data_IF_332537631605
#
_entry.id   IF_332537631605
#
_cell.length_a   1.000
_cell.length_b   1.000
_cell.length_c   1.000
_cell.angle_alpha   90.00
_cell.angle_beta   90.00
_cell.angle_gamma   90.00
#
_symmetry.space_group_name_H-M   'P 1'
#
loop_
_entity.id
_entity.type
_entity.pdbx_description
1 polymer ?
#
# COMPACT_ATOMS: atom_id res chain seq x y z
N UNK A 1 16.84 -7.76 -12.63
CA UNK A 1 17.97 -8.75 -12.89
C UNK A 1 18.36 -9.59 -11.47
N UNK A 2 18.64 -10.33 -11.72
CA UNK A 2 18.39 -12.04 -10.88
C UNK A 2 19.75 -11.70 -9.89
N UNK A 3 20.84 -11.59 -10.45
CA UNK A 3 21.86 -11.37 -9.71
C UNK A 3 22.07 -9.78 -8.98
N UNK A 4 21.43 -8.30 -9.32
CA UNK A 4 21.39 -7.78 -8.90
C UNK A 4 20.52 -7.37 -7.44
N UNK A 5 19.55 -8.30 -7.53
CA UNK A 5 18.48 -8.56 -6.11
C UNK A 5 17.62 -6.90 -6.34
N UNK A 6 17.40 -6.71 -7.80
CA UNK A 6 16.38 -5.57 -7.89
C UNK A 6 15.46 -5.54 -9.14
N UNK A 7 14.08 -5.52 -8.43
CA UNK A 7 12.97 -5.43 -9.32
C UNK A 7 12.18 -4.60 -9.58
N UNK A 8 11.44 -4.26 -10.97
CA UNK A 8 10.70 -3.41 -10.71
C UNK A 8 9.40 -3.34 -11.38
N UNK A 9 8.53 -3.15 -11.25
CA UNK A 9 7.10 -3.15 -11.70
C UNK A 9 6.27 -2.14 -12.22
N UNK A 10 5.79 -2.19 -13.18
CA UNK A 10 4.38 -0.60 -13.00
C UNK A 10 2.80 -1.46 -13.06
N UNK A 11 1.86 -1.11 -12.58
CA UNK A 11 0.41 -0.89 -12.52
C UNK A 11 -0.35 -0.54 -12.68
N UNK A 12 -1.53 -0.76 -12.82
CA UNK A 12 -2.56 -0.03 -13.55
C UNK A 12 -4.03 -0.83 -12.45
N UNK A 13 -4.73 0.19 -12.17
CA UNK A 13 -6.15 -0.06 -11.42
C UNK A 13 -7.18 0.99 -11.87
N UNK A 14 -8.16 0.63 -11.93
CA UNK A 14 -9.49 0.58 -11.99
C UNK A 14 -10.38 0.37 -10.98
N UNK A 15 -11.08 1.41 -10.45
CA UNK A 15 -11.99 1.37 -9.05
C UNK A 15 -13.47 1.52 -9.59
N UNK A 16 -14.58 1.03 -9.09
CA UNK A 16 -16.05 1.15 -9.57
C UNK A 16 -16.58 1.38 -7.89
N UNK A 17 -16.91 2.55 -7.46
CA UNK A 17 -17.22 2.52 -5.83
C UNK A 17 -19.24 2.95 -6.24
N UNK A 18 -19.71 2.77 -5.11
CA UNK A 18 -20.94 3.47 -5.21
C UNK A 18 -21.24 3.78 -3.62
N UNK A 19 -19.83 4.06 -2.65
CA UNK A 19 -20.12 4.69 -1.52
C UNK A 19 -20.36 5.89 -1.32
N UNK A 20 -20.71 6.72 -0.68
CA UNK A 20 -20.93 7.94 -0.28
C UNK A 20 -19.27 8.72 0.47
N UNK A 21 -18.88 9.30 -0.89
CA UNK A 21 -17.59 9.72 -0.44
C UNK A 21 -17.41 11.11 0.86
N UNK A 22 -16.54 10.85 1.98
CA UNK A 22 -16.82 12.02 3.22
C UNK A 22 -15.37 12.29 3.29
N UNK A 23 -14.54 12.39 2.61
CA UNK A 23 -13.19 12.58 2.58
C UNK A 23 -12.45 13.18 1.75
N UNK A 24 -11.44 14.14 1.72
CA UNK A 24 -10.68 14.86 0.66
C UNK A 24 -9.32 14.01 0.15
N UNK A 25 -9.03 13.38 0.69
CA UNK A 25 -7.67 12.31 -0.01
C UNK A 25 -8.66 11.39 -0.77
N UNK A 26 -8.24 10.76 -1.53
CA UNK A 26 -8.37 9.81 -2.66
C UNK A 26 -8.18 8.40 -2.76
N UNK A 27 -9.08 7.64 -1.91
CA UNK A 27 -8.84 6.79 -2.05
C UNK A 27 -9.13 5.48 -2.71
N UNK A 28 -9.06 4.47 -3.42
CA UNK A 28 -9.95 4.15 -4.81
C UNK A 28 -10.14 2.42 -3.74
N UNK A 29 -9.36 2.30 -2.64
CA UNK A 29 -9.93 0.68 -2.02
C UNK A 29 -11.10 0.61 -1.71
N UNK A 30 -12.00 1.60 -1.19
CA UNK A 30 -13.50 1.64 -0.74
C UNK A 30 -14.63 2.77 -0.92
N UNK A 31 -13.52 3.69 -1.13
CA UNK A 31 -14.24 4.98 -1.17
C UNK A 31 -14.51 5.66 -2.77
N UNK A 32 -13.54 6.10 -3.54
CA UNK A 32 -13.32 6.70 -4.34
C UNK A 32 -13.71 5.36 -5.78
N UNK A 33 -14.24 5.85 -6.94
CA UNK A 33 -14.29 5.93 -7.89
C UNK A 33 -13.01 6.09 -8.86
N UNK A 34 -12.80 5.29 -9.65
CA UNK A 34 -10.98 6.07 -10.45
C UNK A 34 -10.43 5.33 -11.20
N UNK A 35 -8.96 6.00 -11.36
CA UNK A 35 -8.29 4.86 -11.87
C UNK A 35 -6.72 5.29 -10.93
N UNK A 36 -5.89 4.73 -11.20
CA UNK A 36 -4.37 4.70 -10.73
C UNK A 36 -3.40 3.94 -11.89
N UNK A 37 -2.10 4.44 -12.25
CA UNK A 37 -1.04 4.19 -12.74
C UNK A 37 0.45 4.66 -11.55
N UNK A 38 0.91 3.47 -11.91
CA UNK A 38 2.62 3.29 -11.05
C UNK A 38 3.17 2.82 -11.25
N UNK A 39 4.07 3.07 -10.51
CA UNK A 39 5.99 1.91 -10.87
C UNK A 39 5.89 1.75 -9.14
N UNK A 40 6.61 0.49 -9.11
CA UNK A 40 7.23 0.30 -7.96
C UNK A 40 8.80 -0.36 -8.08
N UNK A 41 9.44 -0.23 -7.39
CA UNK A 41 10.64 -0.99 -7.46
C UNK A 41 10.86 -1.05 -5.83
N UNK A 42 11.57 -2.22 -5.89
CA UNK A 42 12.17 -2.78 -4.75
C UNK A 42 14.03 -3.67 -5.02
N UNK A 43 14.80 -3.76 -3.88
CA UNK A 43 16.08 -4.01 -4.16
C UNK A 43 15.90 -4.25 -2.82
N UNK A 44 16.80 -5.71 -2.83
CA UNK A 44 17.18 -6.29 -1.37
C UNK A 44 18.78 -6.65 -1.66
N UNK A 45 19.30 -5.89 -0.51
CA UNK A 45 20.53 -5.88 0.20
C UNK A 45 20.46 -6.45 1.34
N UNK A 46 21.40 -7.68 1.32
CA UNK A 46 21.56 -8.48 2.05
C UNK A 46 20.55 -9.38 2.88
N UNK A 47 19.92 -9.07 3.69
CA UNK A 47 18.31 -9.30 4.14
C UNK A 47 16.97 -7.96 5.01
N UNK A 48 17.65 -7.06 3.92
CA UNK A 48 16.73 -5.65 4.34
C UNK A 48 16.46 -5.73 2.45
N UNK A 49 14.94 -5.34 2.65
CA UNK A 49 14.73 -4.83 1.26
C UNK A 49 14.05 -3.49 1.46
N UNK A 50 14.20 -2.60 0.46
CA UNK A 50 14.16 -1.08 0.49
C UNK A 50 13.62 -1.17 -0.69
N UNK A 51 12.33 -0.65 -0.62
CA UNK A 51 11.04 -0.52 -1.89
C UNK A 51 10.39 1.22 -1.61
N UNK A 52 10.65 1.61 -3.00
CA UNK A 52 10.06 3.03 -2.99
C UNK A 52 8.67 2.78 -4.73
N UNK A 53 7.76 3.59 -4.15
CA UNK A 53 6.08 3.42 -5.75
C UNK A 53 5.94 4.96 -5.38
N UNK A 54 6.02 4.85 -6.69
CA UNK A 54 4.72 6.36 -6.97
C UNK A 54 4.28 6.18 -8.12
N UNK A 55 2.75 6.72 -8.02
CA UNK A 55 1.49 6.46 -8.69
C UNK A 55 0.76 7.73 -8.98
N UNK A 56 0.52 8.24 -10.35
CA UNK A 56 -0.63 9.25 -10.35
C UNK A 56 -2.18 8.85 -10.28
N UNK A 57 -2.79 9.27 -9.45
CA UNK A 57 -4.47 8.69 -9.14
C UNK A 57 -5.28 9.99 -9.59
N UNK A 58 -6.42 9.14 -10.07
CA UNK A 58 -7.28 10.35 -10.66
C UNK A 58 -8.72 9.69 -9.82
N UNK A 59 -9.49 10.13 -9.15
CA UNK A 59 -11.04 10.04 -8.72
C UNK A 59 -11.94 10.45 -9.74
N UNK A 60 -12.62 9.89 -9.81
CA UNK A 60 -14.07 10.28 -10.34
C UNK A 60 -15.23 9.79 -9.75
N UNK A 61 -16.82 10.56 -10.08
CA UNK A 61 -17.41 10.39 -9.18
C UNK A 61 -17.89 8.84 -8.82
N UNK A 62 -18.80 8.62 -8.20
CA UNK A 62 -19.28 7.05 -7.83
C UNK A 62 -20.35 7.02 -8.73
N UNK A 63 -20.74 6.06 -8.33
CA UNK A 63 -22.26 5.90 -9.04
C UNK A 63 -23.22 5.92 -7.96
N UNK A 64 -24.38 6.28 -8.37
CA UNK A 64 -25.82 6.79 -7.77
C UNK A 64 -25.30 8.18 -7.11
N UNK A 65 -24.74 8.82 -7.88
CA UNK A 65 -24.68 10.50 -7.99
C UNK A 65 -24.15 10.96 -6.51
N UNK A 66 -23.28 9.72 -6.16
CA UNK A 66 -22.41 10.06 -5.07
C UNK A 66 -20.95 11.02 -5.70
N UNK A 67 -20.64 12.05 -5.36
CA UNK A 67 -19.63 13.38 -5.83
C UNK A 67 -18.58 12.82 -4.94
N UNK A 68 -17.48 12.94 -5.79
CA UNK A 68 -16.02 13.88 -4.81
C UNK A 68 -15.86 15.00 -3.88
N UNK A 69 -16.04 14.97 -2.88
CA UNK A 69 -15.64 16.25 -2.89
C UNK A 69 -14.54 16.90 -2.97
N UNK A 70 -14.60 18.32 -3.34
CA UNK A 70 -14.12 19.24 -3.87
C UNK A 70 -14.03 20.46 -2.51
N UNK A 71 -13.34 20.42 -1.83
CA UNK A 71 -12.97 21.54 -0.87
C UNK A 71 -12.20 22.47 -1.23
N UNK A 72 -12.13 23.91 -1.31
CA UNK A 72 -11.43 24.91 -1.84
C UNK A 72 -9.92 24.30 -2.35
N UNK A 73 -9.52 24.52 -3.48
CA UNK A 73 -8.73 24.68 -4.52
C UNK A 73 -8.06 22.78 -4.62
N UNK A 74 -8.71 21.63 -4.11
CA UNK A 74 -8.41 20.54 -4.06
C UNK A 74 -8.77 20.19 -5.53
N UNK A 75 -8.43 18.74 -6.16
CA UNK A 75 -8.97 18.58 -8.03
C UNK A 75 -8.73 16.87 -6.96
N UNK A 76 -9.17 16.00 -8.72
CA UNK A 76 -9.69 14.97 -8.51
C UNK A 76 -8.24 14.10 -8.69
N UNK A 77 -7.07 15.16 -8.88
CA UNK A 77 -5.52 14.66 -8.98
C UNK A 77 -4.70 14.25 -7.86
N UNK A 78 -4.00 13.47 -8.24
CA UNK A 78 -2.78 13.08 -6.73
C UNK A 78 -1.65 12.44 -7.36
N UNK A 79 -0.85 12.44 -6.24
CA UNK A 79 0.15 11.47 -6.10
C UNK A 79 0.29 11.14 -5.08
N UNK A 80 0.20 9.30 -5.41
CA UNK A 80 0.18 8.66 -3.94
C UNK A 80 2.09 7.96 -4.37
N UNK A 81 2.73 8.08 -3.02
CA UNK A 81 4.20 7.39 -2.72
C UNK A 81 4.14 6.48 -1.89
N UNK A 82 5.19 5.68 -1.52
CA UNK A 82 5.14 4.89 -0.12
C UNK A 82 7.18 4.51 -0.80
N UNK A 83 7.41 4.93 0.68
CA UNK A 83 9.05 4.01 0.57
C UNK A 83 8.78 3.18 2.24
N UNK A 84 9.60 1.98 2.09
CA UNK A 84 8.88 0.90 3.03
C UNK A 84 10.67 0.01 2.88
N UNK A 85 10.90 -0.04 3.89
CA UNK A 85 12.57 -0.83 4.52
C UNK A 85 11.39 -2.10 5.38
N UNK A 86 12.07 -3.54 4.83
CA UNK A 86 11.84 -4.62 5.61
C UNK A 86 13.16 -5.68 5.94
N UNK A 87 13.10 -6.14 6.82
CA UNK A 87 13.81 -7.09 7.46
C UNK A 87 13.65 -8.66 7.86
N UNK A 88 14.30 -9.03 7.62
CA UNK A 88 14.00 -10.91 7.89
C UNK A 88 14.70 -11.37 9.12
N UNK A 89 13.71 -11.59 10.06
CA UNK A 89 14.76 -11.17 11.09
C UNK A 89 14.54 -12.60 11.43
N UNK A 90 14.20 -13.64 11.69
CA UNK A 90 14.16 -15.35 11.75
C UNK A 90 13.86 -15.91 10.08
N UNK A 91 14.31 -17.06 9.83
CA UNK A 91 15.38 -17.59 10.17
C UNK A 91 16.77 -16.70 10.01
N UNK A 92 17.96 -16.85 10.94
CA UNK A 92 19.29 -16.14 10.43
C UNK A 92 20.04 -17.13 9.18
N UNK A 93 19.88 -18.38 9.05
CA UNK A 93 19.84 -19.52 7.79
C UNK A 93 18.87 -20.10 7.44
N UNK A 94 18.63 -19.69 5.84
CA UNK A 94 17.54 -20.64 5.16
C UNK A 94 18.14 -22.21 4.96
N UNK A 95 17.39 -23.05 5.74
CA UNK A 95 17.71 -24.06 5.81
C UNK A 95 16.71 -24.88 5.31
N UNK A 96 14.85 -24.38 4.98
CA UNK A 96 14.14 -25.20 4.43
C UNK A 96 12.91 -24.25 4.18
N UNK A 97 11.90 -24.28 3.06
CA UNK A 97 10.81 -24.24 2.72
C UNK A 97 9.73 -24.29 4.33
N UNK A 98 9.84 -25.28 4.94
CA UNK A 98 8.95 -25.70 5.98
C UNK A 98 9.03 -24.65 7.14
N UNK A 99 10.07 -23.63 7.18
CA UNK A 99 10.67 -23.21 8.13
C UNK A 99 9.34 -22.08 8.14
N UNK A 100 9.15 -21.02 9.35
CA UNK A 100 8.69 -19.97 9.78
C UNK A 100 9.60 -18.82 9.70
N UNK A 101 8.93 -17.67 8.96
CA UNK A 101 10.12 -16.54 8.37
C UNK A 101 8.97 -15.85 9.35
N UNK A 102 10.08 -14.76 9.75
CA UNK A 102 9.49 -13.78 10.68
C UNK A 102 10.06 -12.57 10.11
N UNK A 103 9.46 -11.52 9.49
CA UNK A 103 9.71 -10.03 8.92
C UNK A 103 9.36 -9.01 9.51
N UNK A 104 10.20 -8.22 9.93
CA UNK A 104 9.38 -6.44 10.49
C UNK A 104 9.39 -5.65 9.23
N UNK A 105 8.50 -4.95 9.25
CA UNK A 105 8.28 -3.65 7.76
C UNK A 105 8.35 -2.24 8.87
N UNK A 106 8.70 -1.46 7.99
CA UNK A 106 7.36 0.03 8.38
C UNK A 106 7.65 0.46 6.91
N UNK A 107 6.72 1.38 6.58
CA UNK A 107 6.81 1.84 5.40
C UNK A 107 6.10 3.13 5.86
N UNK A 108 6.52 4.34 5.43
CA UNK A 108 6.04 5.53 4.84
C UNK A 108 4.86 5.55 3.32
N UNK A 109 3.86 6.37 4.07
CA UNK A 109 2.99 6.42 3.21
C UNK A 109 2.35 7.58 2.83
N UNK A 110 2.73 8.24 1.75
CA UNK A 110 1.48 9.52 1.35
C UNK A 110 1.22 9.63 0.46
N UNK A 111 0.04 10.75 0.03
CA UNK A 111 -0.64 11.72 -0.97
C UNK A 111 -0.74 12.75 -0.72
N UNK A 112 -0.18 13.57 -1.81
CA UNK A 112 -0.11 14.87 -2.07
C UNK A 112 -0.93 15.42 -3.40
N UNK A 113 -2.56 16.19 -3.03
CA UNK A 113 -2.93 16.44 -3.87
C UNK A 113 -2.02 17.37 -5.17
N UNK A 114 -2.67 17.54 -6.38
CA UNK A 114 -2.17 18.46 -7.19
C UNK A 114 -2.36 19.92 -7.53
N UNK A 115 -3.39 20.10 -7.02
CA UNK A 115 -3.93 21.32 -7.18
C UNK A 115 -3.65 22.50 -5.81
N UNK A 116 -4.39 21.55 -4.52
CA UNK A 116 -3.78 22.19 -3.51
C UNK A 116 -2.13 22.06 -2.80
N UNK A 117 -1.81 21.16 -3.27
CA UNK A 117 -0.76 20.58 -2.72
C UNK A 117 -0.80 20.50 -1.33
N UNK A 118 -1.59 20.39 -0.85
CA UNK A 118 -1.76 19.25 0.39
C UNK A 118 -1.38 17.92 0.52
N UNK A 119 -0.83 17.25 1.59
CA UNK A 119 -0.17 16.40 1.48
C UNK A 119 -0.64 15.20 2.60
N UNK A 120 -1.05 14.26 3.33
CA UNK A 120 -1.15 12.97 4.09
C UNK A 120 0.39 12.59 4.11
N UNK A 121 1.06 12.31 5.17
CA UNK A 121 2.21 10.98 6.05
C UNK A 121 1.67 10.42 6.30
N UNK A 122 1.54 9.40 6.56
CA UNK A 122 1.57 7.82 7.42
C UNK A 122 2.94 7.69 7.29
N UNK A 123 2.91 6.68 8.50
CA UNK A 123 3.81 5.55 9.06
C UNK A 123 3.33 4.21 9.42
N UNK A 124 3.62 3.25 8.94
CA UNK A 124 2.95 1.80 8.95
C UNK A 124 3.96 0.84 9.31
N UNK A 125 4.44 0.65 10.81
CA UNK A 125 5.00 -0.67 11.31
C UNK A 125 4.40 -1.64 11.14
N UNK A 126 5.10 -2.51 10.63
CA UNK A 126 4.03 -4.45 10.35
C UNK A 126 5.49 -5.12 10.66
N UNK A 127 4.52 -6.31 11.31
CA UNK A 127 5.21 -7.43 11.66
C UNK A 127 4.78 -8.74 10.72
N UNK A 128 5.41 -9.38 9.94
CA UNK A 128 4.95 -10.20 9.18
C UNK A 128 5.14 -12.10 9.38
N UNK A 129 4.25 -12.68 9.35
CA UNK A 129 4.65 -14.33 9.73
C UNK A 129 4.22 -15.03 8.29
N UNK A 130 5.57 -15.61 8.00
CA UNK A 130 5.45 -16.21 6.18
C UNK A 130 5.90 -18.32 7.02
N UNK A 131 4.46 -18.34 7.41
CA UNK A 131 4.66 -20.24 7.86
C UNK A 131 4.41 -21.36 6.79
N UNK A 132 5.67 -22.31 6.70
CA UNK A 132 5.66 -23.26 5.50
C UNK A 132 5.57 -22.59 3.55
N UNK A 133 5.97 -21.65 3.44
CA UNK A 133 5.96 -20.54 2.41
C UNK A 133 4.78 -20.69 2.04
N UNK A 134 3.38 -21.44 2.59
CA UNK A 134 2.20 -21.11 1.88
C UNK A 134 0.72 -20.36 2.54
N UNK A 135 1.54 -20.09 3.80
CA UNK A 135 0.39 -18.85 4.78
C UNK A 135 1.26 -17.89 5.29
N UNK A 136 1.05 -16.73 5.14
CA UNK A 136 1.32 -15.38 5.25
C UNK A 136 0.00 -14.51 6.52
N UNK A 137 0.59 -14.69 7.33
CA UNK A 137 -0.30 -13.52 8.46
C UNK A 137 0.56 -11.66 8.30
N UNK A 138 -0.02 -10.88 8.59
CA UNK A 138 0.85 -9.29 8.43
C UNK A 138 -0.35 -8.62 9.50
N UNK A 139 0.56 -8.35 10.62
CA UNK A 139 0.16 -7.46 11.60
C UNK A 139 0.38 -6.29 11.64
N UNK A 140 -0.20 -4.89 11.29
CA UNK A 140 0.29 -4.00 11.21
C UNK A 140 -0.67 -2.82 11.87
N UNK A 141 -0.31 -1.64 12.27
CA UNK A 141 -0.92 -0.43 12.17
C UNK A 141 -0.06 0.83 11.81
N UNK A 142 -0.93 1.76 11.44
CA UNK A 142 -0.98 2.97 10.79
C UNK A 142 -1.13 4.33 11.36
N UNK A 143 0.13 4.90 11.73
CA UNK A 143 -0.17 6.27 12.39
C UNK A 143 -0.05 7.30 11.27
N UNK A 144 -0.98 8.58 11.38
CA UNK A 144 -0.67 9.69 10.73
C UNK A 144 0.30 10.46 11.31
N UNK A 145 1.40 11.00 10.62
CA UNK A 145 2.35 11.68 10.64
C UNK A 145 1.90 13.13 10.38
N UNK A 146 1.26 12.99 8.90
CA UNK A 146 0.88 14.49 8.82
C UNK A 146 -0.62 14.34 7.79
N UNK A 147 -1.60 15.04 8.77
CA UNK A 147 -2.93 14.94 7.98
C UNK A 147 -3.49 16.49 7.69
N UNK A 148 -3.38 17.18 6.17
CA UNK A 148 -3.57 18.25 5.64
C UNK A 148 -4.89 17.90 4.91
N UNK A 149 -5.34 16.96 4.29
CA UNK A 149 -6.12 16.16 3.55
C UNK A 149 -7.44 15.65 4.43
N UNK A 150 -8.36 15.71 4.82
CA UNK A 150 -9.36 15.12 5.32
C UNK A 150 -9.50 13.85 5.24
N UNK A 151 -9.15 12.90 5.99
CA UNK A 151 -9.47 11.38 6.51
C UNK A 151 -10.49 10.91 7.23
N UNK A 152 -11.57 10.49 6.92
CA UNK A 152 -12.29 9.83 8.30
C UNK A 152 -11.66 8.81 9.50
N UNK A 153 -10.88 8.36 8.94
CA UNK A 153 -10.17 7.15 9.46
C UNK A 153 -8.38 7.32 8.99
N UNK A 154 -8.18 8.24 9.92
CA UNK A 154 -6.54 8.70 9.73
C UNK A 154 -5.51 7.14 9.82
N UNK A 155 -5.69 6.56 11.00
CA UNK A 155 -5.38 5.66 11.83
C UNK A 155 -6.00 3.93 11.96
N UNK A 156 -4.97 3.27 12.13
CA UNK A 156 -6.30 2.21 12.22
C UNK A 156 -4.94 0.76 12.23
N UNK A 157 -5.85 -0.11 13.05
CA UNK A 157 -4.76 -1.47 12.56
C UNK A 157 -5.28 -2.12 11.18
N UNK A 158 -4.33 -3.52 11.38
CA UNK A 158 -4.58 -4.19 9.89
C UNK A 158 -4.23 -5.61 10.43
N UNK A 159 -5.20 -6.48 10.14
CA UNK A 159 -4.72 -7.97 10.19
C UNK A 159 -4.68 -8.60 8.37
N UNK A 160 -3.78 -9.04 7.89
CA UNK A 160 -4.06 -9.59 6.59
C UNK A 160 -3.70 -11.04 6.61
N UNK A 161 -4.83 -12.05 6.11
CA UNK A 161 -4.56 -13.19 6.28
C UNK A 161 -4.23 -13.75 4.77
N UNK A 162 -3.26 -14.16 4.17
CA UNK A 162 -3.60 -15.08 2.97
C UNK A 162 -3.04 -16.39 3.02
N UNK A 163 -3.31 -17.18 1.87
CA UNK A 163 -2.85 -18.83 1.42
C UNK A 163 -2.96 -18.92 0.29
N UNK A 164 -1.71 -19.56 0.08
CA UNK A 164 -1.53 -19.74 -1.45
C UNK A 164 -1.78 -21.76 -1.55
N UNK A 165 -2.35 -21.69 -2.36
CA UNK A 165 -2.77 -23.20 -3.00
C UNK A 165 -2.06 -23.87 -3.93
N UNK A 166 -1.02 -24.41 -3.81
CA UNK A 166 0.11 -24.78 -4.68
C UNK A 166 -0.77 -26.20 -5.71
N UNK A 167 -0.78 -26.78 -6.87
CA UNK A 167 -1.41 -27.54 -7.50
C UNK A 167 -2.72 -28.30 -7.32
N UNK A 168 -3.69 -27.03 -7.12
CA UNK A 168 -4.97 -27.36 -7.39
C UNK A 168 -5.19 -27.64 -8.78
N UNK A 169 -4.72 -27.57 -9.57
CA UNK A 169 -5.38 -28.20 -10.69
C UNK A 169 -4.41 -29.25 -11.44
N UNK A 170 -4.81 -30.88 -11.49
CA UNK A 170 -3.52 -31.71 -12.47
C UNK A 170 -4.44 -31.53 -13.54
#
# INVERSE_FOLDING_TARGET
>A
DIHSHFRMAAFGRFSFNNSEVHQTSIDLNGHNSGYEIGVISTKLINKVAISISASYVNAKDNSNGNKFILIDKSSRDAVNYTFSLGKLLIPKEYVSYNQTNINVMAELIGQTNLSSRMSNLDIAPVIQFIIKSKMRVDLGYRFALSNQLYRKYPEGGMIRFEYNLFNVVR
#
